data_IF_318743637944
#
_entry.id   IF_318743637944
#
_cell.length_a   1.000
_cell.length_b   1.000
_cell.length_c   1.000
_cell.angle_alpha   90.00
_cell.angle_beta   90.00
_cell.angle_gamma   90.00
#
_symmetry.space_group_name_H-M   'P 1'
#
loop_
_entity.id
_entity.type
_entity.pdbx_description
1 polymer ?
#
# COMPACT_ATOMS: atom_id res chain seq x y z
N UNK A 1 11.27 -18.21 -0.38
CA UNK A 1 10.03 -16.92 -0.39
C UNK A 1 8.51 -17.43 0.70
N UNK A 2 8.12 -18.14 0.83
CA UNK A 2 6.75 -18.69 1.31
C UNK A 2 6.94 -18.61 2.38
N UNK A 3 7.50 -19.22 3.54
CA UNK A 3 8.19 -18.49 5.21
C UNK A 3 7.81 -16.64 5.19
N UNK A 4 8.29 -16.25 3.81
CA UNK A 4 7.93 -14.61 4.08
C UNK A 4 6.96 -14.01 4.05
N UNK A 5 6.25 -14.60 3.19
CA UNK A 5 5.03 -14.14 2.75
C UNK A 5 3.78 -14.48 3.89
N UNK A 6 4.38 -15.93 4.44
CA UNK A 6 3.19 -16.43 5.45
C UNK A 6 3.57 -15.64 6.90
N UNK A 7 4.45 -15.11 6.77
CA UNK A 7 5.14 -14.32 8.52
C UNK A 7 4.32 -12.67 7.74
N UNK A 8 4.66 -12.20 7.04
CA UNK A 8 3.59 -10.90 6.66
C UNK A 8 1.89 -11.32 6.85
N UNK A 9 1.58 -12.13 6.44
CA UNK A 9 0.30 -12.37 5.90
C UNK A 9 -0.40 -12.50 7.44
N UNK A 10 0.12 -13.28 8.60
CA UNK A 10 -0.49 -13.22 9.67
C UNK A 10 -0.14 -12.28 10.96
N UNK A 11 0.97 -11.37 10.08
CA UNK A 11 0.76 -10.59 11.02
C UNK A 11 -0.15 -8.82 10.34
N UNK A 12 -0.34 -9.50 9.24
CA UNK A 12 -1.71 -8.12 8.95
C UNK A 12 -2.51 -8.32 9.85
N UNK A 13 -2.97 -10.51 9.15
CA UNK A 13 -4.35 -10.63 9.84
C UNK A 13 -4.50 -10.29 11.82
N UNK A 14 -3.55 -10.69 11.99
CA UNK A 14 -3.58 -9.96 13.84
C UNK A 14 -3.45 -8.57 13.93
N UNK A 15 -3.36 -7.19 13.24
CA UNK A 15 -3.35 -6.42 13.17
C UNK A 15 -4.97 -6.17 12.65
N UNK A 16 -5.28 -6.84 11.62
CA UNK A 16 -6.68 -6.24 11.59
C UNK A 16 -7.59 -6.51 12.43
N UNK A 17 -7.28 -7.60 13.70
CA UNK A 17 -8.13 -7.88 14.63
C UNK A 17 -8.20 -7.24 15.62
N UNK A 18 -7.18 -6.09 15.93
CA UNK A 18 -6.97 -4.85 16.83
C UNK A 18 -8.01 -3.77 16.79
N UNK A 19 -8.32 -3.33 17.87
CA UNK A 19 -9.03 -2.15 17.67
C UNK A 19 -8.01 -0.91 16.83
N UNK A 20 -7.08 -1.08 16.63
CA UNK A 20 -5.97 0.19 16.15
C UNK A 20 -6.27 0.61 14.84
N UNK A 21 -6.56 2.39 14.68
CA UNK A 21 -6.77 2.93 13.47
C UNK A 21 -5.93 2.38 12.90
N UNK A 22 -5.77 1.11 11.69
CA UNK A 22 -5.10 0.74 10.71
C UNK A 22 -5.11 0.79 9.33
N UNK A 23 -3.97 0.57 8.92
CA UNK A 23 -3.37 1.12 7.15
C UNK A 23 -2.43 -0.02 6.65
N UNK A 24 -2.90 -0.91 6.01
CA UNK A 24 -1.98 -1.85 5.19
C UNK A 24 -1.65 -1.90 3.59
N UNK A 25 -0.61 -1.45 3.92
CA UNK A 25 0.03 -0.93 2.35
C UNK A 25 0.70 -2.56 1.69
N UNK A 26 0.43 -3.25 0.29
CA UNK A 26 0.97 -4.42 0.59
C UNK A 26 1.60 -4.11 -1.02
N UNK A 27 3.01 -3.21 -1.08
CA UNK A 27 3.39 -3.00 -2.10
C UNK A 27 3.76 -4.17 -2.85
N UNK A 28 4.15 -3.99 -4.29
CA UNK A 28 4.47 -4.76 -5.24
C UNK A 28 5.99 -5.15 -5.39
N UNK A 29 6.63 -5.30 -6.72
CA UNK A 29 8.14 -5.21 -6.51
C UNK A 29 8.46 -4.04 -6.41
N UNK A 30 9.45 -4.14 -4.99
CA UNK A 30 10.39 -2.52 -4.93
C UNK A 30 11.27 -2.37 -5.74
N UNK A 31 11.63 -1.08 -6.45
CA UNK A 31 12.37 -0.08 -7.09
C UNK A 31 13.21 0.89 -6.55
N UNK A 32 14.58 1.01 -6.89
CA UNK A 32 15.62 2.05 -6.62
C UNK A 32 15.58 3.56 -7.44
N UNK A 33 14.61 3.22 -8.30
CA UNK A 33 14.81 4.03 -9.18
C UNK A 33 13.64 5.99 -8.65
N UNK A 34 13.50 7.43 -9.27
CA UNK A 34 13.35 7.86 -8.43
C UNK A 34 11.64 7.68 -8.65
N UNK A 35 10.81 8.24 -7.92
CA UNK A 35 9.14 7.86 -7.69
C UNK A 35 8.61 8.60 -8.87
N UNK A 36 7.55 8.94 -9.16
CA UNK A 36 6.57 9.40 -10.69
C UNK A 36 5.64 9.68 -9.57
N UNK A 37 5.61 9.80 -8.62
CA UNK A 37 4.05 10.20 -7.94
C UNK A 37 2.91 9.93 -8.47
N UNK A 38 2.76 8.99 -9.32
CA UNK A 38 1.70 8.17 -9.93
C UNK A 38 1.36 6.25 -9.23
N UNK A 39 0.64 6.15 -8.88
CA UNK A 39 0.10 4.66 -8.31
C UNK A 39 -1.03 4.30 -8.58
N UNK A 40 -1.71 2.71 -8.79
CA UNK A 40 -2.74 2.23 -8.81
C UNK A 40 -2.21 1.75 -7.46
N UNK A 41 -3.44 1.78 -6.58
CA UNK A 41 -4.29 1.23 -4.89
C UNK A 41 -5.22 0.26 -5.16
N UNK A 42 -5.65 -1.23 -4.96
CA UNK A 42 -6.60 -1.56 -5.17
C UNK A 42 -6.41 -2.67 -4.05
N UNK A 43 -7.83 -3.73 -3.71
CA UNK A 43 -7.84 -4.74 -3.06
C UNK A 43 -7.13 -5.85 -3.41
N UNK A 44 -7.14 -5.61 -5.11
CA UNK A 44 -6.05 -7.08 -5.54
C UNK A 44 -5.52 -6.92 -6.79
N UNK A 45 -4.36 -6.44 -6.74
CA UNK A 45 -3.25 -6.39 -7.53
C UNK A 45 -2.86 -7.43 -8.30
N UNK A 46 -3.02 -8.07 -9.43
CA UNK A 46 -2.05 -9.14 -9.78
C UNK A 46 -0.70 -9.71 -9.32
N UNK A 47 -0.14 -8.46 -10.05
CA UNK A 47 1.18 -8.24 -10.14
C UNK A 47 1.87 -6.47 -10.56
N UNK A 48 2.66 -6.12 -9.87
CA UNK A 48 3.41 -4.59 -10.65
C UNK A 48 4.78 -4.21 -9.46
N UNK A 49 5.30 -2.94 -9.86
CA UNK A 49 6.79 -2.97 -9.46
C UNK A 49 6.05 -1.72 -8.83
N UNK A 50 6.91 -0.64 -8.12
CA UNK A 50 6.69 0.38 -7.14
C UNK A 50 8.26 1.01 -6.87
N UNK A 51 8.63 1.98 -7.25
CA UNK A 51 9.66 2.85 -6.45
C UNK A 51 9.48 2.85 -4.78
N UNK A 52 10.21 3.16 -3.84
CA UNK A 52 10.33 2.67 -2.55
C UNK A 52 10.27 4.69 -2.28
N UNK A 53 10.84 5.45 -3.08
CA UNK A 53 10.28 7.30 -3.18
C UNK A 53 8.36 7.47 -3.00
N UNK A 54 7.72 6.58 -3.80
CA UNK A 54 6.29 6.34 -4.38
C UNK A 54 5.68 5.82 -2.70
N UNK A 55 6.08 4.40 -2.57
CA UNK A 55 5.74 4.24 -1.21
C UNK A 55 5.73 4.77 -0.15
N UNK A 56 6.87 5.47 -0.08
CA UNK A 56 7.16 6.48 0.79
C UNK A 56 6.10 7.38 1.02
N UNK A 57 6.02 7.76 0.07
CA UNK A 57 4.63 9.15 -0.52
C UNK A 57 3.59 9.25 -0.31
N UNK A 58 3.14 8.24 -0.39
CA UNK A 58 1.80 6.99 0.09
C UNK A 58 2.04 7.06 1.66
N UNK A 59 2.45 6.23 2.12
CA UNK A 59 2.53 6.08 3.37
C UNK A 59 2.48 7.58 4.32
N UNK A 60 2.99 8.54 3.54
CA UNK A 60 2.94 9.93 4.07
C UNK A 60 1.67 10.31 4.38
N UNK A 61 0.86 10.62 2.66
CA UNK A 61 -0.54 10.90 2.68
C UNK A 61 -1.64 9.57 3.34
N UNK A 62 -1.43 8.60 3.90
CA UNK A 62 -2.43 8.10 4.10
C UNK A 62 -2.31 8.28 5.70
N UNK A 63 -1.47 8.79 6.23
CA UNK A 63 -2.03 9.64 7.66
C UNK A 63 -2.68 10.38 7.90
N UNK A 64 -3.38 11.65 7.28
CA UNK A 64 -4.13 12.08 6.75
C UNK A 64 -5.58 11.93 6.23
N UNK A 65 -5.42 10.65 5.45
CA UNK A 65 -6.67 9.94 4.51
C UNK A 65 -7.53 9.35 5.22
N UNK A 66 -8.49 9.67 5.68
CA UNK A 66 -8.92 8.51 6.55
C UNK A 66 -9.92 7.51 5.85
N UNK A 67 -10.42 7.67 4.62
CA UNK A 67 -10.63 6.35 3.32
C UNK A 67 -9.48 5.52 3.43
N UNK A 68 -8.70 5.62 4.36
CA UNK A 68 -7.71 4.26 4.06
C UNK A 68 -7.42 3.68 5.71
N UNK A 69 -8.63 4.22 6.74
CA UNK A 69 -8.35 3.75 7.94
C UNK A 69 -8.44 2.18 7.31
N UNK A 70 -8.42 1.25 8.65
CA UNK A 70 -9.14 0.09 8.53
C UNK A 70 -8.96 -0.99 7.31
N UNK A 71 -8.43 -0.03 6.10
CA UNK A 71 -7.95 -0.81 4.82
C UNK A 71 -7.05 -1.53 4.90
N UNK A 72 -6.56 -2.29 3.64
CA UNK A 72 -5.77 -3.32 3.19
C UNK A 72 -5.67 -3.15 1.88
N UNK A 73 -4.48 -2.98 1.20
CA UNK A 73 -4.63 -2.39 -0.11
C UNK A 73 -2.77 -2.68 -1.12
N UNK A 74 -3.61 -3.41 -2.04
CA UNK A 74 -1.76 -3.10 -2.57
C UNK A 74 -1.76 -2.19 -3.52
N UNK A 75 -0.40 -2.15 -3.84
CA UNK A 75 0.32 -0.36 -4.39
C UNK A 75 1.31 -1.24 -5.28
N UNK A 76 1.46 -0.69 -6.79
CA UNK A 76 2.03 -0.42 -7.56
C UNK A 76 2.09 0.64 -8.57
N UNK A 77 3.18 1.00 -9.13
CA UNK A 77 3.21 1.91 -10.40
C UNK A 77 1.98 2.34 -10.97
N UNK A 78 1.21 3.10 -11.25
CA UNK A 78 0.25 3.65 -12.19
C UNK A 78 0.29 4.85 -13.30
N UNK A 79 -1.14 5.61 -13.37
CA UNK A 79 -1.54 6.75 -13.89
C UNK A 79 -2.41 7.51 -12.78
N UNK A 80 -2.68 7.02 -12.08
CA UNK A 80 -3.39 8.28 -10.62
C UNK A 80 -2.76 8.84 -9.77
N UNK A 81 -2.23 10.04 -9.56
CA UNK A 81 -1.94 10.92 -8.55
C UNK A 81 -2.25 10.02 -6.95
N UNK A 82 -0.91 9.87 -6.33
CA UNK A 82 -1.28 9.76 -5.05
C UNK A 82 -2.56 10.09 -4.32
N UNK A 83 -2.81 11.49 -4.16
CA UNK A 83 -3.93 11.81 -3.38
C UNK A 83 -5.04 10.98 -3.52
N UNK A 84 -5.18 11.29 -5.20
CA UNK A 84 -6.60 10.96 -5.99
C UNK A 84 -7.10 9.45 -6.04
N UNK A 85 -5.64 8.69 -6.14
CA UNK A 85 -5.87 7.28 -5.79
C UNK A 85 -6.44 7.16 -4.89
N UNK A 86 -5.79 7.40 -3.20
CA UNK A 86 -6.06 7.23 -2.08
C UNK A 86 -7.38 7.58 -1.53
N UNK A 87 -8.41 8.71 -1.99
CA UNK A 87 -9.37 9.22 -1.96
C UNK A 87 -10.65 8.32 -2.84
N UNK A 88 -10.32 7.27 -3.25
CA UNK A 88 -11.50 6.59 -4.49
C UNK A 88 -11.33 5.00 -3.82
N UNK A 89 -10.66 4.83 -2.81
CA UNK A 89 -10.03 3.41 -2.16
C UNK A 89 -11.00 2.70 -1.56
#
# INVERSE_FOLDING_TARGET
MLPYYAAKYYADKMLEQTELTYTIIRPGGLLSEPGTGMITAASDIRSGKIPREDVARTIIQCLTEENTYYQSFDLVSGDVPIEKALKIL
#
